data_IF_937808487194
#
_entry.id   IF_937808487194
#
_cell.length_a   1.000
_cell.length_b   1.000
_cell.length_c   1.000
_cell.angle_alpha   90.00
_cell.angle_beta   90.00
_cell.angle_gamma   90.00
#
_symmetry.space_group_name_H-M   'P 1'
#
loop_
_entity.id
_entity.type
_entity.pdbx_description
1 polymer ?
#
# COMPACT_ATOMS: atom_id res chain seq x y z
N UNK A 1 -9.41 -11.93 -17.85
CA UNK A 1 -9.86 -11.10 -17.19
C UNK A 1 -10.88 -12.23 -16.25
N UNK A 2 -10.20 -12.03 -14.51
CA UNK A 2 -11.29 -12.79 -13.77
C UNK A 2 -12.81 -12.43 -13.72
N UNK A 3 -13.67 -13.32 -14.40
CA UNK A 3 -15.07 -13.08 -14.01
C UNK A 3 -15.58 -12.26 -12.81
N UNK A 4 -15.13 -12.65 -11.85
CA UNK A 4 -15.62 -12.63 -10.68
C UNK A 4 -15.16 -10.93 -10.62
N UNK A 5 -14.42 -10.23 -10.97
CA UNK A 5 -13.87 -9.28 -11.14
C UNK A 5 -14.13 -7.88 -12.08
N UNK A 6 -15.33 -8.56 -13.24
CA UNK A 6 -16.26 -7.96 -13.84
C UNK A 6 -17.31 -8.35 -13.67
N UNK A 7 -18.06 -9.37 -13.75
CA UNK A 7 -19.54 -9.87 -13.74
C UNK A 7 -20.10 -9.52 -12.95
N UNK A 8 -20.86 -8.51 -12.59
CA UNK A 8 -21.68 -8.04 -11.26
C UNK A 8 -22.39 -6.59 -11.61
N UNK A 9 -22.69 -6.53 -12.84
CA UNK A 9 -23.71 -5.26 -13.52
C UNK A 9 -25.23 -5.72 -13.69
N UNK A 10 -25.19 -6.90 -13.38
CA UNK A 10 -26.58 -7.79 -14.02
C UNK A 10 -27.19 -8.39 -12.64
N UNK A 11 -26.94 -7.69 -11.50
CA UNK A 11 -28.62 -8.40 -10.57
C UNK A 11 -29.47 -7.09 -10.12
N UNK A 12 -30.70 -7.37 -9.99
CA UNK A 12 -31.32 -6.12 -10.08
C UNK A 12 -31.34 -5.29 -8.62
N UNK A 13 -31.44 -4.44 -8.43
CA UNK A 13 -32.11 -3.98 -7.22
C UNK A 13 -33.47 -4.36 -6.49
N UNK A 14 -33.40 -4.96 -5.67
CA UNK A 14 -34.90 -5.38 -5.76
C UNK A 14 -35.67 -3.99 -4.68
N UNK A 15 -36.54 -3.55 -5.08
CA UNK A 15 -37.79 -2.42 -5.12
C UNK A 15 -37.79 -2.58 -3.52
N UNK A 16 -37.46 -1.70 -2.96
CA UNK A 16 -37.54 -1.56 -1.60
C UNK A 16 -38.57 -0.19 -1.70
N UNK A 17 -40.20 -0.83 -1.64
CA UNK A 17 -41.13 0.32 -1.76
C UNK A 17 -41.56 0.97 0.08
N UNK A 18 -41.23 2.37 -0.66
CA UNK A 18 -41.76 3.27 0.41
C UNK A 18 -42.34 4.27 0.52
N UNK A 19 -43.59 4.06 1.15
CA UNK A 19 -45.02 5.32 0.76
C UNK A 19 -44.85 6.34 0.69
N UNK A 20 -44.85 7.48 0.03
CA UNK A 20 -45.31 9.05 -0.08
C UNK A 20 -46.09 9.20 1.23
N UNK A 21 -45.61 10.47 1.78
CA UNK A 21 -46.53 11.67 2.40
C UNK A 21 -45.93 13.00 2.99
N UNK A 22 -46.25 13.97 2.01
CA UNK A 22 -47.11 15.26 1.86
C UNK A 22 -46.65 15.93 2.45
N UNK A 23 -46.59 17.41 2.15
CA UNK A 23 -46.11 18.65 2.38
C UNK A 23 -47.49 19.04 3.96
N UNK A 24 -46.83 19.73 4.93
CA UNK A 24 -47.59 20.87 5.06
C UNK A 24 -46.59 22.28 5.85
N UNK A 25 -46.73 23.28 5.63
CA UNK A 25 -45.89 24.16 6.07
C UNK A 25 -46.62 24.21 7.33
N UNK A 26 -45.47 25.18 8.06
CA UNK A 26 -45.77 26.64 8.60
C UNK A 26 -44.65 27.39 9.18
N UNK A 27 -45.29 28.75 9.26
CA UNK A 27 -44.45 29.74 9.56
C UNK A 27 -44.38 30.11 11.12
N UNK A 28 -43.38 30.74 11.73
CA UNK A 28 -43.38 31.15 12.75
C UNK A 28 -42.00 31.80 13.40
N UNK A 29 -42.07 33.58 12.85
CA UNK A 29 -41.24 34.11 13.00
C UNK A 29 -41.21 34.38 15.20
N UNK A 30 -40.04 34.68 16.19
CA UNK A 30 -39.87 35.23 17.31
C UNK A 30 -39.06 35.96 17.15
N UNK A 31 -39.21 37.49 16.82
CA UNK A 31 -38.37 38.47 16.58
C UNK A 31 -39.10 39.37 17.89
N UNK A 32 -38.90 40.01 19.46
CA UNK A 32 -38.75 40.60 20.14
C UNK A 32 -37.49 39.95 21.27
N UNK A 33 -36.62 41.50 21.80
CA UNK A 33 -36.64 42.44 22.20
C UNK A 33 -35.49 43.16 22.67
N UNK A 34 -34.57 44.17 23.04
CA UNK A 34 -33.72 45.01 23.67
C UNK A 34 -34.10 45.12 24.82
N UNK A 35 -33.74 44.69 25.95
CA UNK A 35 -34.01 45.86 27.10
C UNK A 35 -32.02 46.12 27.76
N UNK A 36 -31.68 47.09 27.96
CA UNK A 36 -30.62 47.74 28.65
C UNK A 36 -31.37 47.82 30.22
N UNK A 37 -30.37 47.71 31.04
CA UNK A 37 -30.09 48.33 32.29
C UNK A 37 -28.81 48.60 32.69
N UNK A 38 -28.29 49.36 33.16
CA UNK A 38 -26.72 49.93 33.97
C UNK A 38 -27.12 49.86 35.24
N UNK A 39 -25.62 49.35 35.87
CA UNK A 39 -25.12 50.06 36.65
C UNK A 39 -25.38 49.55 38.59
N UNK A 40 -23.85 49.68 38.85
CA UNK A 40 -23.39 49.62 39.97
C UNK A 40 -23.66 49.24 41.51
N UNK A 41 -22.56 48.65 42.32
CA UNK A 41 -22.31 48.23 43.40
C UNK A 41 -21.51 47.51 44.43
N UNK A 42 -20.35 48.31 44.76
CA UNK A 42 -18.96 47.32 45.03
C UNK A 42 -19.54 47.32 46.70
N UNK A 43 -19.22 45.99 47.37
CA UNK A 43 -17.81 46.08 48.48
C UNK A 43 -17.77 44.86 49.26
N UNK A 44 -16.28 44.77 49.20
CA UNK A 44 -15.10 44.06 50.25
C UNK A 44 -15.95 42.96 51.62
N UNK A 45 -15.31 41.84 51.32
CA UNK A 45 -15.34 40.93 52.94
C UNK A 45 -14.38 39.63 52.26
N UNK A 46 -13.42 39.69 53.73
CA UNK A 46 -12.29 39.12 53.75
C UNK A 46 -12.39 37.18 53.78
N UNK A 47 -11.51 36.92 53.27
CA UNK A 47 -11.01 35.31 53.97
C UNK A 47 -9.69 34.89 53.56
N UNK A 48 -8.83 35.36 53.91
CA UNK A 48 -7.48 34.64 54.00
C UNK A 48 -7.44 32.99 53.81
N UNK A 49 -7.26 32.11 52.99
CA UNK A 49 -5.84 31.07 53.40
C UNK A 49 -5.31 30.78 52.36
N UNK A 50 -3.68 31.20 52.41
CA UNK A 50 -2.32 30.77 51.27
C UNK A 50 -2.54 29.27 51.36
N UNK A 51 -2.56 28.49 50.38
CA UNK A 51 -1.92 27.05 50.49
C UNK A 51 -0.14 27.20 50.15
N UNK A 52 0.62 26.81 50.03
CA UNK A 52 2.08 26.63 50.32
C UNK A 52 2.58 26.16 48.83
N UNK A 53 3.69 26.64 48.31
CA UNK A 53 4.94 26.94 47.04
C UNK A 53 5.22 25.29 46.43
N UNK A 54 4.27 24.77 46.71
CA UNK A 54 3.75 23.02 45.48
C UNK A 54 3.07 22.98 44.92
N UNK A 55 2.15 23.99 44.32
CA UNK A 55 0.81 23.93 43.16
C UNK A 55 1.07 24.48 41.92
N UNK A 56 2.04 25.46 42.02
CA UNK A 56 2.42 26.32 41.54
C UNK A 56 3.25 25.91 39.65
N UNK A 57 3.39 24.44 40.14
CA UNK A 57 4.30 24.06 38.55
C UNK A 57 3.36 23.43 37.81
N UNK A 58 1.93 22.62 37.96
CA UNK A 58 0.95 21.86 37.20
C UNK A 58 -0.23 22.49 36.83
N UNK A 59 -0.56 23.84 36.55
CA UNK A 59 -1.40 24.19 35.76
C UNK A 59 -0.95 25.57 34.57
N UNK A 60 -0.17 24.86 33.70
CA UNK A 60 0.30 25.61 32.82
C UNK A 60 -0.67 24.65 31.19
N UNK A 61 -2.09 24.42 31.66
CA UNK A 61 -2.95 24.41 31.02
C UNK A 61 -2.86 24.72 29.39
N UNK A 62 -2.64 23.92 28.32
CA UNK A 62 -2.22 24.44 27.23
C UNK A 62 -4.14 25.04 26.53
N UNK A 63 -3.76 25.65 26.29
CA UNK A 63 -4.79 26.28 25.19
C UNK A 63 -4.85 25.21 23.85
N UNK A 64 -5.86 23.70 24.13
CA UNK A 64 -6.19 23.29 23.17
C UNK A 64 -7.54 23.58 22.78
N UNK A 65 -7.87 24.20 21.61
CA UNK A 65 -9.05 24.60 21.32
C UNK A 65 -9.91 23.38 21.15
N UNK A 66 -11.20 22.66 21.45
CA UNK A 66 -11.48 21.27 21.09
C UNK A 66 -12.30 21.63 19.90
N UNK A 67 -11.31 21.82 18.20
CA UNK A 67 -11.87 21.54 17.60
C UNK A 67 -12.77 20.16 16.80
N UNK A 68 -13.70 20.03 16.84
CA UNK A 68 -15.25 19.79 16.32
C UNK A 68 -15.20 18.24 15.71
N UNK A 69 -16.35 17.52 16.26
CA UNK A 69 -16.57 16.16 15.88
C UNK A 69 -15.86 15.33 15.23
N UNK A 70 -16.13 13.93 16.41
CA UNK A 70 -15.65 12.20 16.59
C UNK A 70 -16.22 12.27 15.42
N UNK A 71 -16.29 12.13 13.87
CA UNK A 71 -16.53 11.15 13.11
C UNK A 71 -15.80 9.95 13.77
N UNK A 72 -16.47 8.91 13.97
CA UNK A 72 -16.72 7.55 14.30
C UNK A 72 -15.20 7.16 13.62
N UNK A 73 -13.86 7.14 13.24
CA UNK A 73 -13.09 6.43 12.34
C UNK A 73 -12.86 5.18 12.80
N UNK A 74 -14.04 4.27 11.81
CA UNK A 74 -13.99 2.92 12.22
C UNK A 74 -12.57 2.49 11.60
N UNK A 75 -11.44 2.62 12.49
CA UNK A 75 -10.08 2.59 12.07
C UNK A 75 -8.87 2.07 13.18
N UNK A 76 -8.10 1.32 12.94
CA UNK A 76 -6.83 0.72 13.65
C UNK A 76 -5.98 2.00 13.46
N UNK A 77 -5.44 2.49 15.11
CA UNK A 77 -4.46 3.45 15.22
C UNK A 77 -3.17 2.95 16.05
N UNK A 78 -2.13 2.69 14.95
CA UNK A 78 -0.70 2.29 15.57
C UNK A 78 0.27 3.80 15.43
N UNK A 79 0.87 3.49 16.24
CA UNK A 79 2.04 4.42 16.35
C UNK A 79 3.50 4.25 15.96
N UNK A 80 3.85 4.67 15.33
CA UNK A 80 5.41 4.04 14.88
C UNK A 80 6.55 5.68 15.28
N UNK A 81 7.95 5.22 15.49
CA UNK A 81 8.77 5.87 15.73
C UNK A 81 9.34 6.65 14.15
N UNK A 82 9.63 7.76 14.52
CA UNK A 82 10.33 8.64 13.44
C UNK A 82 11.36 8.71 13.50
N UNK A 83 13.00 8.08 11.88
CA UNK A 83 14.27 8.94 12.79
C UNK A 83 14.41 10.22 12.17
N UNK A 84 15.08 10.61 12.71
CA UNK A 84 15.79 12.25 13.02
C UNK A 84 17.23 12.22 12.90
N UNK A 85 17.87 12.79 11.65
CA UNK A 85 19.05 12.32 11.20
C UNK A 85 19.88 13.49 11.84
N UNK A 86 19.00 14.60 12.51
CA UNK A 86 19.88 15.87 13.40
C UNK A 86 19.86 15.80 14.40
N UNK A 87 19.23 14.38 15.43
CA UNK A 87 20.07 13.81 16.37
C UNK A 87 20.39 12.57 16.49
N UNK A 88 20.29 11.88 15.06
CA UNK A 88 21.12 11.08 14.79
C UNK A 88 20.19 10.20 16.09
N UNK A 89 19.21 9.93 16.18
CA UNK A 89 18.41 8.81 16.99
C UNK A 89 16.63 9.08 16.54
N UNK A 90 16.08 8.29 16.78
CA UNK A 90 14.52 7.92 16.92
C UNK A 90 13.71 8.65 17.74
N UNK A 91 12.92 9.23 17.21
CA UNK A 91 11.58 9.99 17.87
C UNK A 91 10.85 8.89 17.77
N UNK A 92 10.31 8.26 19.50
CA UNK A 92 9.51 7.33 19.78
C UNK A 92 7.80 7.59 19.72
N UNK A 93 6.91 7.10 19.24
CA UNK A 93 5.43 7.00 19.21
C UNK A 93 5.65 8.52 18.55
N UNK A 94 6.07 8.96 17.55
CA UNK A 94 6.19 9.76 16.57
C UNK A 94 5.19 10.60 15.30
N UNK A 95 4.88 9.25 14.90
CA UNK A 95 3.86 8.82 14.01
C UNK A 95 2.81 8.37 14.00
N UNK A 96 1.60 8.63 14.12
CA UNK A 96 0.32 8.19 13.90
C UNK A 96 -0.18 7.59 12.81
N UNK A 97 -0.14 6.24 12.53
CA UNK A 97 -0.94 6.02 11.74
C UNK A 97 -2.44 5.22 11.68
N UNK A 98 -3.78 5.62 10.69
CA UNK A 98 -4.86 5.47 10.74
C UNK A 98 -5.12 4.62 9.71
N UNK A 99 -5.32 3.57 10.17
CA UNK A 99 -5.11 2.12 9.09
C UNK A 99 -7.05 2.16 8.85
N UNK A 100 -7.51 2.38 7.62
CA UNK A 100 -9.08 1.99 7.59
C UNK A 100 -9.15 1.59 5.84
N UNK A 101 -10.42 0.84 5.30
CA UNK A 101 -10.67 0.86 4.03
C UNK A 101 -10.36 1.98 3.36
N UNK A 102 -10.20 2.15 2.15
CA UNK A 102 -10.23 3.21 1.80
C UNK A 102 -11.75 3.53 0.82
N UNK A 103 -12.40 4.65 0.37
CA UNK A 103 -13.41 5.12 0.28
C UNK A 103 -13.93 3.98 -1.17
N UNK A 104 -15.19 4.14 -1.14
CA UNK A 104 -15.70 3.13 -1.97
C UNK A 104 -15.94 4.02 -3.48
N UNK A 105 -15.59 4.07 -4.49
CA UNK A 105 -15.98 4.89 -5.58
C UNK A 105 -17.38 3.57 -7.15
N UNK A 106 -16.79 4.33 -8.29
CA UNK A 106 -17.49 3.52 -8.91
C UNK A 106 -16.76 2.70 -9.92
N UNK A 107 -17.34 1.51 -10.23
CA UNK A 107 -16.87 0.21 -10.50
C UNK A 107 -16.59 0.43 -11.99
N UNK A 108 -17.16 1.73 -12.93
CA UNK A 108 -17.53 1.44 -13.99
C UNK A 108 -16.10 2.24 -14.51
N UNK A 109 -14.94 3.05 -13.92
CA UNK A 109 -13.91 2.93 -13.78
C UNK A 109 -12.90 1.90 -14.22
N UNK A 110 -12.89 0.72 -13.06
CA UNK A 110 -12.59 -0.30 -13.54
C UNK A 110 -12.56 -1.59 -14.67
N UNK A 111 -14.13 -1.46 -14.79
CA UNK A 111 -14.42 -1.97 -15.92
C UNK A 111 -13.97 -1.13 -17.54
N UNK A 112 -14.37 -0.01 -17.16
CA UNK A 112 -13.92 0.59 -19.11
C UNK A 112 -12.31 0.05 -19.05
N UNK A 113 -11.42 0.46 -17.80
CA UNK A 113 -10.26 0.43 -18.20
C UNK A 113 -9.87 -0.90 -18.34
N UNK A 114 -10.40 -1.98 -17.86
CA UNK A 114 -10.04 -3.40 -18.84
C UNK A 114 -10.23 -3.60 -19.84
N UNK A 115 -11.69 -2.97 -20.29
CA UNK A 115 -11.99 -3.43 -21.27
C UNK A 115 -10.93 -2.80 -22.41
N UNK A 116 -10.70 -1.57 -21.96
CA UNK A 116 -10.19 -0.46 -23.34
C UNK A 116 -8.54 -1.13 -22.93
N UNK A 117 -7.71 -1.74 -22.09
CA UNK A 117 -6.59 -2.40 -22.02
C UNK A 117 -6.50 -3.80 -22.40
N UNK A 118 -7.32 -4.25 -22.82
CA UNK A 118 -7.25 -5.68 -23.13
C UNK A 118 -6.03 -6.51 -23.33
N UNK A 119 -5.76 -5.89 -24.31
CA UNK A 119 -4.58 -6.65 -25.13
C UNK A 119 -3.11 -6.68 -24.16
N UNK A 120 -2.99 -5.72 -23.27
CA UNK A 120 -2.01 -5.27 -22.39
C UNK A 120 -2.72 -6.17 -20.78
N UNK A 121 -3.83 -6.59 -20.56
CA UNK A 121 -3.72 -6.99 -19.72
C UNK A 121 -3.56 -8.98 -19.62
N UNK A 122 -4.30 -8.61 -21.77
CA UNK A 122 -3.59 -10.60 -21.54
C UNK A 122 -2.01 -10.95 -22.14
N UNK A 123 -1.40 -9.70 -22.45
CA UNK A 123 -0.06 -9.94 -22.13
C UNK A 123 0.59 -10.20 -21.10
N UNK A 124 0.33 -8.93 -20.30
CA UNK A 124 0.60 -8.96 -18.75
C UNK A 124 0.47 -10.24 -18.31
N UNK A 125 -0.88 -10.87 -18.12
CA UNK A 125 -0.86 -12.03 -17.53
C UNK A 125 -0.30 -13.64 -18.35
N UNK A 126 -0.19 -13.17 -19.21
CA UNK A 126 0.69 -14.39 -19.97
C UNK A 126 1.73 -14.68 -19.80
N UNK A 127 2.53 -13.21 -19.17
CA UNK A 127 4.21 -13.31 -18.74
C UNK A 127 4.37 -13.66 -17.19
N UNK A 128 3.25 -12.87 -16.42
CA UNK A 128 3.10 -13.63 -14.93
C UNK A 128 2.89 -14.88 -14.94
N UNK A 129 1.89 -15.47 -16.39
CA UNK A 129 1.94 -17.11 -15.65
C UNK A 129 3.10 -17.60 -16.09
N UNK A 130 4.07 -17.09 -16.65
CA UNK A 130 4.86 -17.93 -17.23
C UNK A 130 6.35 -17.72 -16.21
N UNK A 131 5.41 -16.68 -15.44
CA UNK A 131 6.72 -16.86 -14.06
C UNK A 131 6.34 -17.73 -13.01
N UNK A 132 5.16 -18.36 -12.69
CA UNK A 132 4.80 -19.33 -12.24
C UNK A 132 5.78 -20.57 -12.57
N UNK A 133 6.58 -21.19 -11.31
CA UNK A 133 7.08 -21.74 -11.45
C UNK A 133 6.60 -23.50 -11.96
N UNK A 134 7.30 -24.10 -12.88
CA UNK A 134 6.40 -25.64 -13.24
C UNK A 134 6.12 -26.20 -12.08
N UNK A 135 5.03 -26.84 -11.68
CA UNK A 135 4.78 -27.56 -10.76
C UNK A 135 5.60 -28.40 -10.12
N UNK A 136 5.84 -29.09 -10.91
CA UNK A 136 6.93 -30.16 -11.11
C UNK A 136 8.56 -29.60 -11.31
N UNK A 137 9.31 -29.68 -10.33
CA UNK A 137 10.97 -29.56 -10.87
C UNK A 137 11.01 -30.92 -10.64
N UNK A 138 11.72 -31.14 -11.99
CA UNK A 138 12.54 -32.61 -12.41
C UNK A 138 14.13 -32.61 -11.78
N UNK A 139 14.58 -33.15 -11.09
CA UNK A 139 15.54 -33.20 -10.25
C UNK A 139 16.24 -34.76 -10.85
N UNK A 140 17.37 -34.63 -11.85
CA UNK A 140 18.10 -35.41 -12.22
C UNK A 140 19.09 -36.66 -11.41
N UNK A 141 19.23 -37.37 -11.60
CA UNK A 141 20.81 -37.71 -10.75
C UNK A 141 19.93 -38.48 -9.61
N UNK A 142 18.81 -38.79 -9.54
CA UNK A 142 18.66 -39.47 -7.91
C UNK A 142 18.49 -41.48 -7.89
N UNK A 143 19.12 -41.80 -6.39
CA UNK A 143 19.07 -42.94 -7.13
C UNK A 143 17.17 -43.79 -6.84
N UNK A 144 16.48 -43.07 -6.57
CA UNK A 144 15.33 -43.50 -6.80
C UNK A 144 14.05 -42.03 -7.37
N UNK A 145 13.40 -42.41 -8.06
CA UNK A 145 12.64 -41.20 -8.35
C UNK A 145 11.14 -42.07 -9.56
N UNK A 146 10.60 -40.99 -9.57
CA UNK A 146 9.02 -41.39 -10.47
C UNK A 146 9.19 -41.81 -12.02
N UNK A 147 10.33 -41.56 -12.27
CA UNK A 147 11.05 -41.52 -13.85
C UNK A 147 12.61 -42.00 -14.20
N UNK A 148 13.04 -42.85 -15.43
CA UNK A 148 14.12 -43.16 -15.65
C UNK A 148 14.87 -41.81 -16.00
N UNK A 149 15.93 -41.58 -15.95
CA UNK A 149 17.17 -40.70 -16.16
C UNK A 149 17.53 -41.56 -17.64
N UNK A 150 17.32 -41.61 -18.81
CA UNK A 150 17.92 -42.11 -19.66
C UNK A 150 19.06 -41.78 -20.02
N UNK A 151 19.72 -40.46 -20.04
CA UNK A 151 21.25 -39.83 -19.81
C UNK A 151 21.96 -40.19 -18.95
N UNK A 152 21.79 -40.59 -18.14
CA UNK A 152 22.44 -40.92 -17.01
C UNK A 152 22.34 -42.88 -16.92
N UNK A 153 21.26 -43.62 -17.58
CA UNK A 153 21.36 -45.06 -17.82
C UNK A 153 22.34 -44.89 -19.21
N UNK A 154 22.38 -44.09 -20.20
CA UNK A 154 23.55 -44.39 -21.25
C UNK A 154 24.95 -43.93 -20.67
N UNK A 155 24.94 -43.08 -19.79
CA UNK A 155 26.36 -42.93 -19.34
C UNK A 155 26.93 -43.71 -18.22
N UNK A 156 26.11 -44.46 -17.73
CA UNK A 156 26.71 -45.93 -16.83
C UNK A 156 26.54 -46.51 -17.54
N UNK A 157 26.21 -46.91 -19.12
CA UNK A 157 26.37 -48.20 -19.57
C UNK A 157 27.66 -48.01 -20.52
N UNK A 158 28.01 -46.96 -20.87
CA UNK A 158 29.29 -46.48 -21.18
C UNK A 158 30.57 -46.50 -19.92
N UNK A 159 30.20 -46.05 -19.37
CA UNK A 159 31.27 -46.18 -17.96
C UNK A 159 31.26 -47.62 -17.30
N UNK A 160 30.29 -48.02 -17.32
CA UNK A 160 30.62 -50.15 -17.32
C UNK A 160 31.24 -51.09 -18.48
N UNK A 161 31.34 -50.50 -19.83
CA UNK A 161 31.27 -50.83 -20.66
C UNK A 161 33.30 -50.76 -21.26
N UNK A 162 33.65 -49.43 -20.50
CA UNK A 162 34.80 -48.87 -20.29
C UNK A 162 35.57 -49.25 -18.40
N UNK A 163 34.78 -50.55 -17.81
CA UNK A 163 35.14 -51.61 -16.96
C UNK A 163 35.38 -50.26 -15.49
N UNK A 164 34.34 -49.14 -15.42
CA UNK A 164 34.39 -48.55 -14.02
C UNK A 164 33.02 -48.86 -13.62
N UNK A 165 33.04 -48.58 -12.28
CA UNK A 165 31.75 -48.77 -11.40
C UNK A 165 31.19 -48.12 -11.59
N UNK A 166 30.09 -47.39 -12.32
CA UNK A 166 29.42 -46.11 -12.98
C UNK A 166 27.98 -46.38 -12.27
N UNK A 167 27.55 -44.92 -11.81
CA UNK A 167 27.15 -44.13 -10.80
C UNK A 167 25.18 -45.10 -10.77
N UNK A 168 24.98 -45.30 -9.42
CA UNK A 168 23.80 -45.65 -9.28
C UNK A 168 22.14 -44.69 -9.66
N UNK A 169 22.81 -43.18 -9.52
CA UNK A 169 21.86 -42.22 -9.60
C UNK A 169 21.40 -41.82 -10.80
N UNK A 170 20.26 -43.28 -10.94
CA UNK A 170 19.53 -43.55 -12.57
C UNK A 170 18.32 -42.92 -12.69
N UNK A 171 17.72 -42.03 -11.69
CA UNK A 171 16.46 -41.44 -11.50
C UNK A 171 16.06 -40.03 -11.61
N UNK A 172 14.91 -39.79 -11.68
CA UNK A 172 14.11 -38.19 -12.33
C UNK A 172 13.33 -38.27 -11.16
N UNK A 173 13.62 -37.72 -10.19
CA UNK A 173 12.48 -37.22 -8.94
C UNK A 173 11.82 -36.19 -9.68
N UNK A 174 10.18 -35.82 -9.53
CA UNK A 174 9.34 -34.58 -9.31
C UNK A 174 9.06 -34.35 -8.24
N UNK A 175 9.94 -33.23 -7.44
CA UNK A 175 9.62 -32.48 -6.56
C UNK A 175 8.91 -31.12 -6.07
N UNK A 176 7.79 -30.78 -6.52
CA UNK A 176 6.80 -29.46 -6.16
C UNK A 176 7.59 -28.47 -6.01
N UNK A 177 7.99 -27.64 -6.71
CA UNK A 177 8.36 -26.12 -5.81
C UNK A 177 6.97 -25.29 -5.89
N UNK A 178 7.24 -25.19 -4.76
CA UNK A 178 6.10 -24.21 -4.41
C UNK A 178 6.62 -22.82 -4.37
N UNK A 179 6.03 -22.00 -4.90
CA UNK A 179 5.99 -20.75 -4.61
C UNK A 179 5.43 -19.69 -3.52
N UNK A 180 6.37 -19.33 -2.94
CA UNK A 180 6.03 -18.80 -1.57
C UNK A 180 5.91 -17.50 -1.51
N UNK A 181 5.45 -16.53 -2.04
CA UNK A 181 5.95 -14.99 -1.95
C UNK A 181 5.03 -13.94 -1.15
N UNK A 182 5.15 -13.04 -0.56
CA UNK A 182 4.29 -12.00 -0.30
C UNK A 182 4.76 -10.59 -0.59
N UNK A 183 3.71 -9.75 -1.25
CA UNK A 183 3.96 -9.05 -2.16
C UNK A 183 2.71 -7.52 -1.46
N UNK A 184 4.03 -6.25 -1.15
CA UNK A 184 2.44 -5.41 -0.61
C UNK A 184 3.41 -4.10 -1.66
N UNK A 185 1.86 -3.89 -2.27
CA UNK A 185 2.00 -2.21 -3.14
C UNK A 185 1.73 -1.78 -2.25
N UNK A 186 2.73 -0.57 -1.77
CA UNK A 186 2.31 0.67 -1.66
C UNK A 186 2.09 1.96 -2.45
N UNK A 187 1.12 2.51 -3.14
CA UNK A 187 0.58 3.63 -3.59
C UNK A 187 0.39 4.80 -2.80
N UNK A 188 1.17 5.97 -3.32
CA UNK A 188 1.38 7.15 -2.76
C UNK A 188 0.08 7.82 -3.64
N UNK A 189 -0.43 8.59 -2.62
CA UNK A 189 -1.62 9.42 -2.84
C UNK A 189 -1.96 10.75 -2.46
N UNK A 190 -1.16 11.06 -2.91
CA UNK A 190 -0.57 12.39 -2.13
C UNK A 190 -1.33 13.75 -3.92
N UNK A 191 -1.66 15.39 -3.13
CA UNK A 191 -2.04 15.85 -4.20
C UNK A 191 -0.79 16.37 -5.44
N UNK A 192 0.60 15.26 -5.59
CA UNK A 192 1.09 15.48 -6.62
C UNK A 192 0.86 14.79 -7.60
N UNK A 193 0.09 13.79 -7.38
CA UNK A 193 -1.49 12.73 -8.21
C UNK A 193 -2.30 13.45 -8.96
N UNK A 194 -2.30 15.01 -8.38
CA UNK A 194 -3.77 16.05 -9.45
C UNK A 194 -3.39 16.73 -10.48
N UNK A 195 -2.11 16.47 -10.75
CA UNK A 195 -1.38 17.46 -12.24
C UNK A 195 -2.41 16.66 -13.15
N UNK A 196 -2.83 17.17 -14.01
CA UNK A 196 -3.58 17.58 -15.18
C UNK A 196 -2.58 17.27 -16.18
N UNK A 197 -2.44 16.30 -17.15
CA UNK A 197 -1.52 16.18 -18.00
C UNK A 197 -2.26 17.05 -19.48
N UNK A 198 -1.31 17.28 -20.35
CA UNK A 198 -1.93 17.67 -21.47
C UNK A 198 -3.17 17.38 -22.40
N UNK A 199 -3.30 16.77 -21.99
CA UNK A 199 -4.40 15.26 -22.47
C UNK A 199 -5.74 15.43 -21.20
N UNK A 200 -5.70 16.81 -20.80
CA UNK A 200 -6.97 16.57 -19.99
C UNK A 200 -7.17 15.32 -18.67
N UNK A 201 -6.06 14.21 -18.94
CA UNK A 201 -6.47 13.05 -17.67
C UNK A 201 -5.13 13.61 -16.52
N UNK A 202 -5.95 13.01 -15.41
CA UNK A 202 -5.13 13.09 -14.05
C UNK A 202 -4.05 12.24 -14.14
N UNK A 203 -3.04 12.93 -13.60
CA UNK A 203 -2.10 11.25 -13.07
C UNK A 203 -2.72 10.36 -12.54
N UNK A 204 -3.51 10.68 -11.38
CA UNK A 204 -4.15 9.52 -10.39
C UNK A 204 -4.99 8.45 -11.43
N UNK A 205 -5.94 9.17 -12.35
CA UNK A 205 -6.49 8.20 -13.13
C UNK A 205 -5.60 7.01 -13.89
N UNK A 206 -3.60 7.63 -14.85
CA UNK A 206 -3.32 6.62 -14.84
C UNK A 206 -3.08 5.84 -13.95
N UNK A 207 -2.58 6.32 -13.00
CA UNK A 207 -2.30 5.23 -12.02
C UNK A 207 -2.99 4.17 -11.69
N UNK A 208 -3.93 4.72 -11.11
CA UNK A 208 -5.19 3.30 -10.71
C UNK A 208 -5.65 2.67 -11.92
N UNK A 209 -5.59 2.77 -13.25
CA UNK A 209 -5.52 2.00 -14.67
C UNK A 209 -4.30 1.33 -13.87
N UNK A 210 -3.15 1.41 -13.71
CA UNK A 210 -1.74 0.69 -13.87
C UNK A 210 -1.85 -0.46 -12.49
N UNK A 211 -2.63 0.38 -11.45
CA UNK A 211 -2.81 -0.81 -10.21
C UNK A 211 -4.12 -2.22 -10.60
N UNK A 212 -4.65 -1.54 -11.40
CA UNK A 212 -5.76 -2.70 -11.86
C UNK A 212 -5.09 -3.54 -12.97
N UNK A 213 -4.33 -3.01 -13.77
CA UNK A 213 -3.50 -4.24 -14.57
C UNK A 213 -2.70 -5.29 -13.83
N UNK A 214 -2.06 -4.70 -12.84
CA UNK A 214 -1.09 -5.14 -12.08
C UNK A 214 -1.89 -6.14 -10.85
N UNK A 215 -3.48 -5.33 -10.79
CA UNK A 215 -3.89 -6.52 -9.64
C UNK A 215 -4.33 -8.08 -10.66
N UNK A 216 -5.07 -7.96 -11.76
CA UNK A 216 -5.22 -8.94 -12.74
C UNK A 216 -3.69 -9.83 -12.96
N UNK A 217 -2.64 -9.19 -13.12
CA UNK A 217 -1.39 -9.73 -12.99
C UNK A 217 -1.27 -10.79 -12.08
N UNK A 218 -1.17 -10.19 -11.09
CA UNK A 218 -1.19 -10.55 -9.60
C UNK A 218 -1.42 -11.93 -9.11
N UNK A 219 -2.68 -11.45 -9.30
CA UNK A 219 -3.97 -13.15 -9.93
C UNK A 219 -3.86 -13.95 -10.48
N UNK A 220 -3.34 -14.17 -11.68
CA UNK A 220 -2.71 -15.13 -12.30
C UNK A 220 -1.49 -15.58 -11.86
N UNK A 221 -0.88 -14.90 -11.37
CA UNK A 221 0.50 -15.65 -10.57
C UNK A 221 0.22 -16.49 -9.24
N UNK A 222 -0.86 -16.42 -8.65
CA UNK A 222 -1.28 -16.89 -7.47
C UNK A 222 -0.48 -16.66 -5.90
N UNK A 223 0.34 -15.57 -6.41
CA UNK A 223 0.94 -15.00 -5.05
C UNK A 223 0.25 -14.12 -3.72
N UNK A 224 0.71 -14.22 -2.97
CA UNK A 224 -0.35 -13.58 -1.57
C UNK A 224 0.22 -12.29 -1.92
N UNK A 225 -0.47 -11.03 -1.97
CA UNK A 225 -0.49 -9.52 -2.38
C UNK A 225 -1.11 -8.70 -1.14
N UNK A 226 -0.68 -7.72 -0.87
CA UNK A 226 -1.81 -6.82 -0.32
C UNK A 226 -1.21 -5.53 -1.14
N UNK A 227 -2.65 -4.85 -1.75
CA UNK A 227 -2.69 -3.34 -1.73
C UNK A 227 -3.00 -2.45 -1.52
N UNK A 228 -2.41 -1.09 -0.77
CA UNK A 228 -2.28 -0.06 -0.02
C UNK A 228 -2.53 0.91 -0.84
N UNK A 229 -2.93 2.54 0.06
CA UNK A 229 -2.28 3.69 -0.21
C UNK A 229 -2.31 4.17 0.61
N UNK A 230 -1.66 5.37 0.99
CA UNK A 230 -0.89 6.66 2.13
C UNK A 230 -1.17 7.72 1.54
N UNK A 231 -1.62 8.52 2.69
CA UNK A 231 -1.39 10.12 2.50
C UNK A 231 -1.00 10.66 4.12
N UNK A 232 -0.45 11.58 3.93
CA UNK A 232 0.38 11.99 5.29
C UNK A 232 -1.00 13.50 5.86
N UNK A 233 -1.30 13.98 6.85
CA UNK A 233 -1.77 15.16 7.24
C UNK A 233 -1.07 15.34 8.84
N UNK A 234 0.44 15.57 8.73
CA UNK A 234 1.08 15.72 9.62
C UNK A 234 1.48 14.33 10.04
N UNK A 235 2.73 14.30 11.33
CA UNK A 235 2.65 13.41 12.36
C UNK A 235 1.40 12.82 12.80
N UNK A 236 0.59 13.53 13.39
CA UNK A 236 -0.69 13.13 14.21
C UNK A 236 -1.67 12.07 13.34
N UNK A 237 -1.72 12.06 12.04
CA UNK A 237 -2.58 11.32 11.19
C UNK A 237 -2.21 11.11 9.81
N UNK A 238 -1.93 10.04 9.77
CA UNK A 238 -0.91 9.60 8.37
C UNK A 238 -2.12 8.14 7.95
N UNK A 239 -2.84 9.03 7.10
CA UNK A 239 -4.08 7.83 6.83
C UNK A 239 -3.21 6.44 6.11
N UNK A 240 -3.23 5.57 6.05
CA UNK A 240 -3.61 4.18 5.55
C UNK A 240 -4.67 3.39 4.99
N UNK A 241 -4.76 3.63 3.99
CA UNK A 241 -5.58 2.85 3.08
C UNK A 241 -5.71 1.65 2.61
N UNK A 242 -6.47 0.45 3.25
CA UNK A 242 -6.56 -0.92 2.75
C UNK A 242 -7.44 -0.70 1.61
N UNK A 243 -6.70 -1.10 0.01
CA UNK A 243 -7.63 -0.92 -0.78
C UNK A 243 -8.30 -2.53 -1.34
N UNK A 244 -6.72 -3.59 -0.67
CA UNK A 244 -7.28 -5.03 -1.00
C UNK A 244 -6.07 -5.59 0.47
N UNK A 245 -6.49 -6.34 1.43
CA UNK A 245 -5.66 -7.11 2.08
C UNK A 245 -4.92 -8.40 1.68
N UNK A 246 -3.86 -8.71 2.32
CA UNK A 246 -3.41 -10.05 1.76
C UNK A 246 -4.46 -11.17 1.85
N UNK A 247 -5.64 -11.50 2.82
CA UNK A 247 -6.38 -12.01 3.09
C UNK A 247 -7.57 -11.92 1.92
N UNK A 248 -7.65 -11.08 1.77
CA UNK A 248 -8.92 -10.74 0.78
C UNK A 248 -8.91 -11.10 -0.44
N UNK A 249 -9.75 -11.78 -1.04
CA UNK A 249 -9.49 -11.98 -2.35
C UNK A 249 -9.93 -10.46 -3.84
N UNK A 250 -9.55 -11.02 -5.06
CA UNK A 250 -9.84 -9.70 -5.86
C UNK A 250 -11.28 -9.70 -5.96
N UNK A 251 -11.63 -8.48 -6.10
CA UNK A 251 -13.24 -8.66 -5.99
C UNK A 251 -13.89 -7.62 -6.36
N UNK A 252 -14.96 -7.61 -6.52
CA UNK A 252 -15.73 -5.71 -6.65
C UNK A 252 -15.54 -4.57 -5.56
N UNK A 253 -15.56 -5.31 -4.12
CA UNK A 253 -14.95 -4.65 -3.10
C UNK A 253 -13.64 -3.64 -3.27
N UNK A 254 -12.90 -4.90 -3.98
CA UNK A 254 -11.55 -4.10 -4.39
C UNK A 254 -11.72 -3.30 -5.58
N UNK A 255 -12.48 -3.54 -6.86
CA UNK A 255 -12.74 -2.91 -7.76
C UNK A 255 -13.31 -1.31 -7.50
N UNK A 256 -14.44 -1.45 -6.38
CA UNK A 256 -15.00 -0.12 -5.69
C UNK A 256 -14.04 0.74 -5.24
N UNK A 257 -13.47 -0.16 -4.29
CA UNK A 257 -12.10 0.82 -3.34
C UNK A 257 -10.90 1.27 -5.13
N UNK A 258 -10.71 0.83 -5.49
CA UNK A 258 -9.63 1.33 -6.60
C UNK A 258 -10.26 2.16 -7.46
N UNK A 259 -11.68 2.66 -7.30
CA UNK A 259 -12.84 3.09 -8.31
C UNK A 259 -12.60 4.96 -7.46
N UNK A 260 -13.01 4.68 -6.14
CA UNK A 260 -12.71 6.02 -4.89
C UNK A 260 -11.54 6.39 -4.93
N UNK A 261 -10.38 5.59 -4.71
CA UNK A 261 -8.68 6.64 -4.64
C UNK A 261 -8.87 7.34 -5.23
N UNK A 262 -8.42 8.63 -4.47
CA UNK A 262 -8.47 9.96 -4.68
C UNK A 262 -7.45 10.76 -4.42
N UNK A 263 -6.94 11.89 -5.21
CA UNK A 263 -5.60 12.42 -4.48
C UNK A 263 -6.19 13.35 -3.63
N UNK A 264 -5.18 12.89 -2.02
CA UNK A 264 -5.46 13.27 -1.12
C UNK A 264 -4.19 14.71 -0.77
N UNK A 265 -3.64 14.54 0.66
CA UNK A 265 -2.51 15.34 1.00
C UNK A 265 -1.28 15.44 0.95
N UNK A 266 -0.52 15.42 1.91
CA UNK A 266 1.15 14.52 1.81
C UNK A 266 1.49 13.58 2.32
N UNK A 267 2.49 12.99 2.27
CA UNK A 267 3.70 12.22 2.52
C UNK A 267 4.34 11.91 3.38
N UNK A 268 4.07 11.12 4.05
CA UNK A 268 5.64 10.62 5.27
C UNK A 268 5.54 9.01 4.88
N UNK A 269 6.40 9.00 4.26
CA UNK A 269 6.62 7.77 3.55
C UNK A 269 7.28 6.15 4.65
N UNK A 270 8.29 7.18 5.65
CA UNK A 270 8.49 6.09 6.41
C UNK A 270 7.94 5.31 7.26
N UNK A 271 7.00 6.17 8.15
CA UNK A 271 6.01 5.43 8.75
C UNK A 271 4.87 4.37 7.80
N UNK A 272 4.71 4.95 6.69
CA UNK A 272 4.10 3.76 5.96
C UNK A 272 4.75 2.68 5.34
N UNK A 273 5.70 2.89 5.39
CA UNK A 273 6.84 1.74 4.93
C UNK A 273 7.21 1.02 6.28
N UNK A 274 7.20 1.45 7.54
CA UNK A 274 7.44 0.61 8.75
C UNK A 274 6.03 -0.20 8.98
N UNK A 275 4.70 0.57 8.75
CA UNK A 275 3.58 -0.02 8.72
C UNK A 275 3.41 -1.52 7.90
N UNK A 276 3.44 -0.84 6.48
CA UNK A 276 3.77 -1.96 5.40
C UNK A 276 4.66 -3.34 6.17
N UNK A 277 5.68 -3.13 6.61
CA UNK A 277 6.78 -3.58 7.29
C UNK A 277 6.38 -4.74 8.17
N UNK A 278 4.97 -4.17 9.16
CA UNK A 278 4.77 -5.28 9.97
C UNK A 278 3.95 -5.55 9.56
N UNK A 279 3.09 -5.32 8.32
CA UNK A 279 1.98 -6.32 8.01
C UNK A 279 2.95 -7.66 6.93
N UNK A 280 3.82 -7.30 6.49
CA UNK A 280 4.59 -7.91 6.01
C UNK A 280 5.34 -9.69 6.47
N UNK A 281 5.77 -8.78 8.00
CA UNK A 281 6.27 -9.98 8.73
C UNK A 281 5.49 -10.92 9.52
N UNK A 282 4.12 -10.14 9.36
CA UNK A 282 2.77 -11.42 9.61
C UNK A 282 2.94 -12.84 8.45
N UNK A 283 2.93 -12.75 7.38
CA UNK A 283 3.23 -13.61 6.23
C UNK A 283 4.40 -14.32 6.52
N UNK A 284 3.69 -15.97 7.16
CA UNK A 284 4.69 -16.80 6.64
C UNK A 284 4.61 -17.40 5.53
N UNK A 285 6.20 -17.06 4.55
CA UNK A 285 6.54 -16.96 3.78
C UNK A 285 7.99 -17.20 3.37
N UNK A 286 8.32 -17.53 2.46
CA UNK A 286 9.85 -17.61 2.30
C UNK A 286 10.26 -16.15 1.98
N UNK A 287 9.71 -15.39 0.67
CA UNK A 287 10.22 -13.99 -0.14
C UNK A 287 8.87 -13.20 0.74
N UNK A 288 9.36 -12.12 0.84
CA UNK A 288 8.77 -10.84 1.23
C UNK A 288 9.10 -9.62 0.32
N UNK A 289 8.16 -8.68 -0.07
CA UNK A 289 8.44 -7.78 -0.77
C UNK A 289 7.72 -6.53 -0.98
N UNK A 290 8.05 -4.99 -0.67
CA UNK A 290 7.86 -4.21 -0.49
C UNK A 290 7.72 -3.11 -2.04
N UNK A 291 6.58 -3.23 -2.73
CA UNK A 291 6.68 -2.08 -3.71
C UNK A 291 6.35 -0.60 -3.29
N UNK A 292 7.28 0.01 -3.69
CA UNK A 292 6.33 1.52 -3.14
C UNK A 292 6.27 2.08 -4.49
N UNK A 293 4.98 2.78 -5.06
CA UNK A 293 4.68 3.60 -5.78
C UNK A 293 4.34 4.73 -5.74
N UNK A 294 5.33 6.02 -6.62
CA UNK A 294 5.54 7.33 -5.79
C UNK A 294 6.23 7.56 -6.41
N UNK A 295 6.27 9.43 -6.91
CA UNK A 295 6.83 10.18 -7.04
C UNK A 295 8.12 10.22 -6.73
N UNK A 296 8.37 9.92 -5.53
CA UNK A 296 9.42 9.97 -4.91
C UNK A 296 9.85 10.88 -4.39
N UNK A 297 9.46 12.11 -3.77
CA UNK A 297 9.74 12.94 -3.11
C UNK A 297 8.86 12.69 -1.61
N UNK A 298 8.95 12.49 -0.89
CA UNK A 298 8.68 12.67 0.61
C UNK A 298 8.49 14.16 0.91
N UNK A 299 6.90 14.59 1.22
CA UNK A 299 6.91 15.81 2.37
C UNK A 299 5.93 15.74 2.48
N UNK A 300 5.86 16.35 3.51
CA UNK A 300 4.91 16.28 4.57
C UNK A 300 5.07 17.32 5.80
N UNK A 301 4.22 18.10 6.87
CA UNK A 301 4.39 19.04 7.58
C UNK A 301 5.32 18.51 8.18
N UNK A 302 6.59 19.78 8.64
CA UNK A 302 7.51 19.87 9.16
C UNK A 302 8.78 18.04 8.76
N UNK A 303 8.12 17.75 7.65
CA UNK A 303 8.72 16.48 7.04
C UNK A 303 9.15 16.36 5.52
N UNK A 304 10.85 17.29 5.59
CA UNK A 304 10.73 17.61 4.26
C UNK A 304 12.10 17.67 4.05
N UNK A 305 13.04 17.82 2.29
CA UNK A 305 14.08 17.95 2.61
C UNK A 305 15.10 16.60 3.05
N UNK A 306 16.22 16.42 3.27
CA UNK A 306 16.94 16.06 4.32
C UNK A 306 16.35 15.20 5.27
N UNK A 307 15.76 15.58 6.22
CA UNK A 307 15.11 15.02 6.97
C UNK A 307 14.28 14.17 6.49
N UNK A 308 12.61 14.06 5.26
CA UNK A 308 12.09 13.26 4.59
C UNK A 308 12.94 12.05 4.43
N UNK A 309 14.54 12.51 3.56
CA UNK A 309 15.14 11.06 2.51
C UNK A 309 15.50 10.45 3.69
N UNK A 310 16.49 11.02 4.55
CA UNK A 310 16.79 10.04 5.83
C UNK A 310 15.92 9.65 6.89
N UNK A 311 14.77 9.30 7.20
CA UNK A 311 13.94 9.13 7.45
C UNK A 311 13.35 7.55 6.77
N UNK A 312 12.77 8.35 5.12
CA UNK A 312 12.77 6.95 4.52
C UNK A 312 13.44 6.43 3.94
N UNK A 313 15.12 6.74 3.80
CA UNK A 313 15.86 5.56 3.56
C UNK A 313 16.15 5.02 5.05
N UNK A 314 15.94 5.33 6.21
CA UNK A 314 16.52 4.60 7.18
C UNK A 314 15.24 3.24 7.47
N UNK A 315 13.52 3.63 7.10
CA UNK A 315 12.78 2.85 7.23
C UNK A 315 13.12 1.76 5.84
N UNK A 316 13.42 2.21 4.78
CA UNK A 316 13.72 1.40 4.17
C UNK A 316 15.07 -0.08 4.13
N UNK A 317 15.98 0.67 4.93
CA UNK A 317 16.88 -0.25 5.38
C UNK A 317 16.72 -1.28 6.84
N UNK A 318 15.68 -0.90 7.30
CA UNK A 318 14.78 -1.72 8.30
C UNK A 318 13.92 -2.49 7.93
N UNK A 319 13.39 -2.28 6.59
CA UNK A 319 12.53 -3.69 6.03
C UNK A 319 13.49 -4.78 5.22
N UNK A 320 14.52 -3.90 4.81
CA UNK A 320 15.54 -5.20 4.36
C UNK A 320 16.67 -5.78 5.34
N UNK A 321 16.54 -5.11 6.53
CA UNK A 321 17.21 -5.61 7.64
C UNK A 321 16.25 -7.29 7.97
N UNK A 322 15.31 -6.81 8.02
CA UNK A 322 14.22 -7.78 8.43
C UNK A 322 14.16 -8.69 7.21
N UNK A 323 14.68 -8.75 6.13
CA UNK A 323 14.36 -9.84 4.83
C UNK A 323 13.49 -9.47 4.02
N UNK A 324 12.97 -8.15 3.98
CA UNK A 324 12.12 -7.87 2.91
C UNK A 324 12.62 -7.24 1.61
N UNK A 325 12.67 -7.64 0.71
CA UNK A 325 13.10 -6.94 -0.58
C UNK A 325 12.17 -5.50 -0.76
N UNK A 326 12.53 -4.88 -0.86
CA UNK A 326 11.96 -3.05 -1.41
C UNK A 326 12.68 -2.68 -2.62
N UNK A 327 11.19 -1.99 -3.10
CA UNK A 327 11.43 -2.00 -4.70
C UNK A 327 10.83 -0.68 -4.60
N UNK A 328 11.17 0.31 -5.30
CA UNK A 328 10.55 1.67 -5.76
C UNK A 328 10.11 1.62 -7.19
N UNK A 329 8.64 1.68 -7.68
CA UNK A 329 8.87 2.69 -9.21
C UNK A 329 8.55 4.05 -9.22
N UNK A 330 8.74 4.87 -10.28
CA UNK A 330 8.41 6.69 -9.80
C UNK A 330 8.33 6.48 -11.21
N UNK A 331 7.38 7.67 -11.56
CA UNK A 331 7.54 8.57 -12.91
C UNK A 331 8.05 9.74 -13.10
N UNK A 332 8.57 10.06 -12.48
CA UNK A 332 9.76 11.32 -12.24
C UNK A 332 10.92 11.22 -13.00
N UNK A 333 10.93 12.04 -14.16
CA UNK A 333 12.30 11.91 -14.69
C UNK A 333 13.34 12.40 -14.04
N UNK A 334 13.03 13.36 -13.08
CA UNK A 334 14.15 13.82 -11.93
C UNK A 334 14.62 13.14 -10.91
N UNK A 335 13.93 12.19 -10.87
CA UNK A 335 13.56 11.44 -9.45
C UNK A 335 15.28 10.78 -9.57
N UNK A 336 16.05 10.25 -10.08
CA UNK A 336 17.37 9.99 -10.42
C UNK A 336 18.00 10.37 -9.26
N UNK A 337 18.39 12.03 -9.07
CA UNK A 337 19.33 12.56 -8.12
C UNK A 337 18.68 11.82 -6.51
N UNK A 338 17.85 12.37 -6.06
CA UNK A 338 17.27 11.85 -4.75
C UNK A 338 16.79 10.51 -4.33
N UNK A 339 16.28 9.78 -5.75
CA UNK A 339 16.13 7.92 -5.21
C UNK A 339 17.34 7.50 -4.64
N UNK A 340 18.40 8.03 -5.74
CA UNK A 340 20.02 7.56 -5.44
C UNK A 340 20.48 7.57 -4.10
N UNK A 341 19.58 8.60 -3.29
CA UNK A 341 20.36 8.25 -1.98
C UNK A 341 19.52 7.85 -0.66
N UNK A 342 18.09 7.34 -1.16
CA UNK A 342 17.53 6.34 -0.28
C UNK A 342 17.59 5.03 -1.19
N UNK A 343 17.47 4.95 -2.37
CA UNK A 343 17.46 2.97 -3.33
C UNK A 343 18.88 2.75 -3.24
N UNK A 344 19.04 1.67 -3.40
CA UNK A 344 20.08 1.04 -4.31
C UNK A 344 20.17 1.40 -6.12
N UNK A 345 21.05 1.34 -6.86
CA UNK A 345 21.07 1.60 -7.78
C UNK A 345 19.37 0.81 -8.44
N UNK A 346 20.11 -0.65 -7.80
CA UNK A 346 19.11 -2.08 -8.66
C UNK A 346 17.64 -2.08 -8.06
N UNK A 347 17.23 -1.06 -7.01
CA UNK A 347 15.94 -0.94 -6.40
C UNK A 347 15.11 0.09 -6.14
N UNK A 348 15.34 0.68 -7.31
CA UNK A 348 14.01 1.63 -8.20
C UNK A 348 13.79 1.38 -9.87
N UNK A 349 13.15 2.05 -10.38
CA UNK A 349 12.91 2.26 -11.72
C UNK A 349 12.48 3.31 -11.90
N UNK A 350 12.65 4.34 -12.94
CA UNK A 350 12.02 5.05 -13.32
C UNK A 350 11.25 5.03 -14.83
N UNK A 351 9.93 4.90 -14.45
CA UNK A 351 9.22 4.66 -15.78
C UNK A 351 8.62 6.08 -16.77
N UNK A 352 9.03 6.41 -18.28
CA UNK A 352 8.40 7.33 -18.92
C UNK A 352 7.58 7.33 -18.74
N UNK A 353 6.36 6.42 -18.16
CA UNK A 353 4.66 6.73 -18.55
C UNK A 353 4.67 5.13 -17.85
N UNK A 354 2.96 5.58 -17.52
CA UNK A 354 2.21 3.86 -16.82
C UNK A 354 2.48 2.89 -17.91
N UNK A 355 2.48 3.31 -18.98
CA UNK A 355 2.03 2.14 -19.96
C UNK A 355 2.84 1.19 -20.10
N UNK A 356 4.41 1.69 -19.49
CA UNK A 356 5.83 0.67 -19.13
C UNK A 356 5.56 -0.50 -17.97
N UNK A 357 4.24 0.22 -17.11
CA UNK A 357 4.48 -0.97 -15.78
C UNK A 357 4.23 -1.93 -16.06
N UNK A 358 3.18 -2.58 -16.88
CA UNK A 358 2.91 -3.90 -17.11
C UNK A 358 4.34 -4.80 -17.85
N UNK A 359 5.28 -4.03 -18.44
CA UNK A 359 6.33 -4.60 -19.30
C UNK A 359 7.44 -4.88 -18.37
N UNK A 360 7.75 -4.03 -17.26
CA UNK A 360 8.83 -3.54 -16.59
C UNK A 360 8.74 -4.61 -15.11
N UNK A 361 7.33 -4.42 -14.82
CA UNK A 361 7.28 -4.66 -12.94
C UNK A 361 7.50 -6.59 -13.33
N UNK A 362 7.25 -7.17 -14.32
CA UNK A 362 7.66 -8.22 -14.24
C UNK A 362 8.90 -8.99 -14.59
N UNK A 363 9.48 -8.21 -14.87
CA UNK A 363 10.96 -8.35 -14.94
C UNK A 363 11.77 -7.95 -13.90
N UNK A 364 11.32 -6.86 -13.27
CA UNK A 364 11.52 -6.55 -11.76
C UNK A 364 11.15 -7.76 -10.89
N UNK A 365 9.80 -8.25 -10.56
CA UNK A 365 9.54 -9.20 -9.94
C UNK A 365 9.85 -10.81 -10.02
N UNK A 366 10.56 -11.17 -10.80
CA UNK A 366 11.64 -12.32 -11.33
C UNK A 366 12.47 -11.83 -10.90
N UNK A 367 13.38 -10.62 -10.87
CA UNK A 367 14.57 -10.64 -9.99
C UNK A 367 14.60 -10.55 -8.95
N UNK A 368 13.47 -9.92 -8.07
CA UNK A 368 13.25 -10.25 -6.43
C UNK A 368 13.49 -11.33 -6.32
N UNK A 369 12.26 -12.25 -7.12
CA UNK A 369 11.78 -13.67 -6.09
C UNK A 369 12.51 -14.88 -6.95
N UNK A 370 14.15 -14.75 -7.70
CA UNK A 370 14.32 -15.49 -8.55
C UNK A 370 15.49 -16.61 -7.61
#
# INVERSE_FOLDING_TARGET
>A
MNPEFITWSQEQPQQISHPAAQSDGDITRNVVRREQEQRNGARLGQGRSLPSIVDECLTLESDVRPMQELVEHQGQTVSYPEWDHRISDYRMNWCRVLERPADSGSDEFVTATLTTQHSTVRSLRRFFEALRPPAFRRVTGQPDGDEVDLDAVVRRMGEQRAGMEGDDRLYIRREKRERDVAAAFLVDASGSTSRELGNGRRVIDIEKEGLVLLCEALEAVGDQYGLYAYSGQGRGMIDFLTIKDFDERLGATTAHRLGGLAPRHQNRDGAAIRHTTTKLLKRDVKDRILVLLSDGRPLDDHYKDDYAVEDTRTALREARQRGIATFCVTIDREAESYLRRMYAESQYCVISSIEALPTKLPRIYRQLTA
#
